data_IF_025393886237
#
_entry.id   IF_025393886237
#
_cell.length_a   1.000
_cell.length_b   1.000
_cell.length_c   1.000
_cell.angle_alpha   90.00
_cell.angle_beta   90.00
_cell.angle_gamma   90.00
#
_symmetry.space_group_name_H-M   'P 1'
#
loop_
_entity.id
_entity.type
_entity.pdbx_description
1 polymer ?
#
# COMPACT_ATOMS: atom_id res chain seq x y z
N UNK A 1 -15.10 4.24 -13.71
CA UNK A 1 -14.53 3.28 -12.15
C UNK A 1 -15.51 1.87 -12.48
N UNK A 2 -14.89 0.88 -12.30
CA UNK A 2 -15.76 -0.57 -12.79
C UNK A 2 -16.68 -0.23 -11.21
N UNK A 3 -18.19 -0.25 -11.51
CA UNK A 3 -19.01 -0.53 -10.57
C UNK A 3 -19.20 -1.48 -9.27
N UNK A 4 -18.15 -2.41 -9.76
CA UNK A 4 -18.11 -3.16 -8.66
C UNK A 4 -16.84 -2.82 -7.30
N UNK A 5 -16.46 -1.56 -7.67
CA UNK A 5 -15.50 -1.14 -6.85
C UNK A 5 -15.81 0.27 -5.96
N UNK A 6 -17.30 -0.12 -6.18
CA UNK A 6 -18.21 1.16 -5.07
C UNK A 6 -18.02 0.41 -3.78
N UNK A 7 -17.86 1.39 -2.69
CA UNK A 7 -18.20 0.84 -1.31
C UNK A 7 -19.40 0.37 -0.46
N UNK A 8 -19.58 -0.63 -0.17
CA UNK A 8 -20.85 -0.85 0.29
C UNK A 8 -20.93 -1.33 1.86
N UNK A 9 -21.96 -0.42 2.64
CA UNK A 9 -22.21 -0.65 3.53
C UNK A 9 -22.38 -2.36 3.74
N UNK A 10 -22.14 -2.97 5.10
CA UNK A 10 -22.03 -3.85 5.40
C UNK A 10 -22.84 -4.34 6.48
N UNK A 11 -22.47 -2.82 7.60
CA UNK A 11 -23.02 -2.85 8.90
C UNK A 11 -22.82 -1.14 9.16
N UNK A 12 -22.91 -0.40 10.35
CA UNK A 12 -23.11 0.59 10.61
C UNK A 12 -21.59 1.38 10.60
N UNK A 13 -20.97 0.40 10.71
CA UNK A 13 -19.38 0.72 11.13
C UNK A 13 -18.45 0.04 10.26
N UNK A 14 -18.44 -0.43 9.05
CA UNK A 14 -18.16 -1.51 8.02
C UNK A 14 -18.32 -1.35 6.35
N UNK A 15 -17.60 -0.94 5.64
CA UNK A 15 -17.79 -0.81 4.35
C UNK A 15 -16.96 -1.99 3.78
N UNK A 16 -17.78 -2.75 2.79
CA UNK A 16 -17.03 -3.95 1.87
C UNK A 16 -16.63 -3.32 0.45
N UNK A 17 -15.52 -3.51 -0.17
CA UNK A 17 -15.26 -3.39 -1.66
C UNK A 17 -14.68 -4.75 -1.99
N UNK A 18 -15.14 -5.12 -3.07
CA UNK A 18 -14.31 -6.36 -3.99
C UNK A 18 -13.66 -5.96 -5.25
N UNK A 19 -12.61 -6.72 -4.99
CA UNK A 19 -11.44 -6.02 -5.66
C UNK A 19 -11.56 -6.71 -7.46
N UNK A 20 -10.65 -6.68 -8.54
CA UNK A 20 -10.70 -6.92 -9.63
C UNK A 20 -9.99 -8.75 -9.83
N UNK A 21 -9.43 -9.25 -8.36
CA UNK A 21 -9.00 -10.88 -8.03
C UNK A 21 -10.12 -11.36 -7.71
N UNK A 22 -11.53 -10.91 -6.60
CA UNK A 22 -12.34 -11.49 -6.12
C UNK A 22 -12.13 -11.42 -4.68
N UNK A 23 -10.99 -10.56 -4.39
CA UNK A 23 -10.72 -10.48 -3.10
C UNK A 23 -11.32 -9.46 -2.20
N UNK A 24 -11.73 -9.25 -0.80
CA UNK A 24 -12.81 -8.42 -0.50
C UNK A 24 -11.99 -7.81 0.69
N UNK A 25 -12.04 -6.58 0.56
CA UNK A 25 -11.22 -5.53 1.81
C UNK A 25 -12.29 -5.41 2.15
N UNK A 26 -12.29 -4.51 3.48
CA UNK A 26 -13.12 -3.84 4.62
C UNK A 26 -12.56 -2.77 5.04
N UNK A 27 -13.26 -1.78 4.68
CA UNK A 27 -13.04 0.03 5.33
C UNK A 27 -13.57 -0.09 6.82
N UNK A 28 -13.05 -0.10 7.91
CA UNK A 28 -14.21 0.42 9.26
C UNK A 28 -13.54 -1.20 10.39
N UNK A 29 -14.62 -1.11 11.45
CA UNK A 29 -14.20 -2.17 12.04
C UNK A 29 -15.63 -2.66 12.04
N UNK A 30 -15.73 -3.98 12.03
CA UNK A 30 -17.27 -4.61 12.44
C UNK A 30 -17.24 -5.15 14.09
N UNK A 31 -16.18 -5.26 14.71
CA UNK A 31 -15.69 -5.46 16.17
C UNK A 31 -16.40 -4.29 16.60
N UNK A 32 -16.62 -3.05 16.28
CA UNK A 32 -16.48 -2.01 16.93
C UNK A 32 -17.60 -0.93 17.21
N UNK A 33 -18.12 -0.20 18.02
CA UNK A 33 -19.42 -0.08 18.47
C UNK A 33 -19.21 1.66 17.70
N UNK A 34 -18.05 1.82 17.30
CA UNK A 34 -17.91 3.23 16.55
C UNK A 34 -17.14 3.00 15.14
N UNK A 35 -17.02 3.69 13.83
CA UNK A 35 -16.04 3.09 12.91
C UNK A 35 -14.70 3.81 12.76
N UNK A 36 -14.27 2.65 12.53
CA UNK A 36 -12.18 3.14 12.66
C UNK A 36 -11.80 3.11 11.49
N UNK A 37 -10.66 4.34 10.91
CA UNK A 37 -10.21 4.45 9.68
C UNK A 37 -9.14 3.27 9.71
N UNK A 38 -9.82 1.79 9.49
CA UNK A 38 -8.76 0.55 9.30
C UNK A 38 -9.42 0.36 7.83
N UNK A 39 -8.37 -0.15 7.56
CA UNK A 39 -8.26 -1.43 6.07
C UNK A 39 -7.55 -2.65 6.45
N UNK A 40 -8.38 -3.67 5.58
CA UNK A 40 -8.41 -5.09 6.18
C UNK A 40 -8.46 -5.87 4.40
N UNK A 41 -6.88 -6.16 4.12
CA UNK A 41 -7.31 -6.93 2.70
C UNK A 41 -7.05 -7.98 3.02
N UNK A 42 -8.33 -9.11 2.60
CA UNK A 42 -7.68 -10.76 2.51
C UNK A 42 -7.35 -11.07 1.17
N UNK A 43 -7.08 -12.44 1.77
CA UNK A 43 -6.11 -12.79 0.22
C UNK A 43 -6.92 -14.47 0.22
N UNK A 44 -7.50 -15.42 -0.73
CA UNK A 44 -7.34 -16.46 -1.27
C UNK A 44 -8.58 -16.83 -0.11
N UNK A 45 -9.26 -16.24 0.13
CA UNK A 45 -10.86 -16.63 0.68
C UNK A 45 -10.60 -16.14 2.39
N UNK A 46 -9.42 -15.02 2.39
CA UNK A 46 -9.42 -15.11 4.25
C UNK A 46 -8.69 -15.72 4.53
N UNK A 47 -7.78 -17.14 3.99
CA UNK A 47 -6.54 -17.42 4.41
C UNK A 47 -5.55 -16.65 4.78
N UNK A 48 -5.04 -15.85 4.21
CA UNK A 48 -3.84 -13.97 4.45
C UNK A 48 -4.57 -13.38 4.50
N UNK A 49 -4.32 -12.69 5.45
CA UNK A 49 -4.98 -10.95 5.35
C UNK A 49 -3.62 -10.07 5.97
N UNK A 50 -3.75 -8.88 5.79
CA UNK A 50 -3.12 -7.44 6.08
C UNK A 50 -4.52 -6.65 6.70
N UNK A 51 -4.26 -6.31 8.20
CA UNK A 51 -4.98 -4.92 8.59
C UNK A 51 -4.33 -4.03 8.76
N UNK A 52 -4.32 -2.72 8.38
CA UNK A 52 -4.02 -1.40 8.79
C UNK A 52 -4.38 -0.59 9.35
N UNK A 53 -4.33 0.16 10.20
CA UNK A 53 -5.25 0.83 10.80
C UNK A 53 -4.21 2.98 11.18
N UNK A 54 -5.26 3.72 11.25
CA UNK A 54 -4.85 4.97 11.82
C UNK A 54 -5.50 4.76 13.03
N UNK A 55 -4.59 5.28 14.16
CA UNK A 55 -4.73 5.04 15.86
C UNK A 55 -5.75 6.54 16.17
N UNK A 56 -6.84 6.49 16.62
CA UNK A 56 -8.01 7.63 16.87
C UNK A 56 -8.76 7.64 17.85
N UNK A 57 -9.27 8.16 18.61
CA UNK A 57 -10.22 8.20 19.50
C UNK A 57 -10.91 9.39 19.13
N UNK A 58 -11.36 10.29 17.88
CA UNK A 58 -12.25 10.73 17.44
C UNK A 58 -13.80 9.74 16.82
N UNK A 59 -14.78 10.23 17.36
CA UNK A 59 -16.13 9.65 16.74
C UNK A 59 -16.48 9.57 15.51
N UNK A 60 -16.28 9.53 14.06
CA UNK A 60 -16.48 9.94 13.10
C UNK A 60 -17.29 9.36 12.17
N UNK A 61 -18.30 9.56 11.77
CA UNK A 61 -19.29 8.79 10.69
C UNK A 61 -18.48 9.00 9.52
N UNK A 62 -17.90 8.54 8.89
CA UNK A 62 -17.16 8.71 7.26
C UNK A 62 -18.23 9.02 6.21
N UNK A 63 -17.79 9.53 5.28
CA UNK A 63 -18.76 10.14 4.65
C UNK A 63 -18.11 9.25 3.17
N UNK A 64 -19.09 9.13 2.34
CA UNK A 64 -18.84 8.10 0.66
C UNK A 64 -19.01 8.93 -0.23
N UNK A 65 -17.90 9.60 -0.72
CA UNK A 65 -17.92 10.51 -1.77
C UNK A 65 -17.56 10.21 -2.95
N UNK A 66 -17.62 10.42 -4.32
CA UNK A 66 -17.01 10.12 -5.61
C UNK A 66 -16.18 8.61 -5.88
N UNK A 67 -16.66 7.58 -4.99
CA UNK A 67 -16.33 5.95 -4.98
C UNK A 67 -15.27 5.71 -3.82
N UNK A 68 -14.84 7.05 -3.02
CA UNK A 68 -14.41 7.02 -1.78
C UNK A 68 -14.57 6.77 -0.63
N UNK A 69 -14.35 6.10 0.52
CA UNK A 69 -14.82 6.56 1.88
C UNK A 69 -14.02 7.33 2.79
N UNK A 70 -14.47 8.40 3.36
CA UNK A 70 -13.62 9.13 3.76
C UNK A 70 -13.70 9.20 4.96
N UNK A 71 -13.10 9.16 5.89
CA UNK A 71 -12.76 9.52 7.53
C UNK A 71 -12.21 11.32 7.69
N UNK A 72 -13.28 12.11 8.20
CA UNK A 72 -12.92 13.72 8.19
C UNK A 72 -12.16 14.01 9.40
N UNK A 73 -10.92 13.52 10.18
CA UNK A 73 -10.53 14.01 11.61
C UNK A 73 -10.02 15.63 11.25
N UNK A 74 -10.19 15.69 12.82
CA UNK A 74 -9.69 17.44 12.77
C UNK A 74 -8.41 17.81 12.21
N UNK A 75 -7.09 16.96 12.87
CA UNK A 75 -6.01 17.57 12.17
C UNK A 75 -5.29 16.15 10.88
N UNK A 76 -6.29 15.14 10.97
CA UNK A 76 -5.48 14.17 9.76
C UNK A 76 -6.92 13.97 9.34
N UNK A 77 -7.20 13.61 8.12
CA UNK A 77 -8.30 12.61 7.51
C UNK A 77 -7.36 10.91 6.92
N UNK A 78 -8.07 10.58 6.53
CA UNK A 78 -7.96 9.21 5.89
C UNK A 78 -8.97 8.59 4.72
N UNK A 79 -8.83 8.29 3.97
CA UNK A 79 -9.20 7.63 2.39
C UNK A 79 -9.14 6.73 1.87
N UNK A 80 -10.21 5.89 1.48
CA UNK A 80 -9.93 4.82 1.20
C UNK A 80 -10.64 4.89 0.06
N UNK A 81 -9.81 4.04 -1.16
CA UNK A 81 -10.89 3.84 -2.24
C UNK A 81 -9.59 2.62 -3.17
N UNK A 82 -10.48 1.34 -4.10
CA UNK A 82 -9.68 0.79 -4.99
C UNK A 82 -9.03 1.60 -5.64
N UNK A 83 -7.93 0.77 -6.31
CA UNK A 83 -7.33 0.82 -7.57
C UNK A 83 -7.25 -0.28 -8.23
N UNK A 84 -7.42 0.00 -9.67
CA UNK A 84 -7.18 -0.28 -11.09
C UNK A 84 -5.87 -0.69 -11.11
N UNK A 85 -5.46 -1.56 -11.82
CA UNK A 85 -3.97 -2.48 -12.54
C UNK A 85 -3.74 -1.03 -13.35
N UNK A 86 -2.18 -0.75 -13.03
CA UNK A 86 -1.61 0.54 -13.58
C UNK A 86 -0.32 -0.27 -13.94
N UNK A 87 0.00 0.28 -15.41
CA UNK A 87 1.56 0.18 -15.59
C UNK A 87 2.40 1.52 -15.24
N UNK A 88 3.34 0.82 -14.47
CA UNK A 88 4.35 2.17 -13.98
C UNK A 88 5.65 2.08 -15.18
N UNK A 89 5.99 3.32 -15.67
CA UNK A 89 6.70 3.60 -16.48
C UNK A 89 7.99 4.66 -15.49
N UNK A 90 9.44 3.83 -15.60
CA UNK A 90 10.45 4.72 -15.15
C UNK A 90 11.85 4.90 -16.09
N UNK A 91 12.71 5.52 -16.07
CA UNK A 91 13.78 5.47 -16.67
C UNK A 91 14.44 4.79 -16.61
N UNK A 92 15.27 3.75 -16.75
CA UNK A 92 16.59 3.42 -16.83
C UNK A 92 17.79 4.61 -16.59
N UNK A 93 19.26 4.53 -16.62
CA UNK A 93 20.43 5.13 -16.64
C UNK A 93 20.47 5.22 -17.87
N UNK A 94 20.00 5.00 -18.97
CA UNK A 94 20.07 5.31 -20.21
C UNK A 94 19.11 6.18 -20.94
N UNK A 95 17.88 6.48 -20.03
CA UNK A 95 16.66 7.38 -20.05
C UNK A 95 15.74 6.39 -20.78
N UNK A 96 15.76 5.21 -21.07
CA UNK A 96 14.83 3.97 -21.88
C UNK A 96 13.85 3.83 -20.57
N UNK A 97 12.87 3.67 -21.45
CA UNK A 97 11.40 3.54 -20.67
C UNK A 97 11.68 2.12 -20.47
N UNK A 98 11.21 1.73 -18.93
CA UNK A 98 10.76 0.35 -18.53
C UNK A 98 9.27 0.44 -18.17
N UNK A 99 8.52 -0.23 -18.16
CA UNK A 99 7.32 -0.76 -17.65
C UNK A 99 7.18 -2.13 -16.65
N UNK A 100 6.04 -1.70 -15.87
CA UNK A 100 5.92 -2.40 -14.52
C UNK A 100 4.46 -2.55 -14.19
N UNK A 101 3.81 -3.69 -14.58
CA UNK A 101 2.59 -4.07 -14.22
C UNK A 101 2.65 -3.80 -12.56
N UNK A 102 1.41 -3.42 -12.03
CA UNK A 102 1.15 -3.15 -10.64
C UNK A 102 -0.27 -3.29 -10.52
N UNK A 103 -0.97 -4.00 -9.44
CA UNK A 103 -2.00 -3.94 -9.09
C UNK A 103 -2.40 -5.21 -10.21
N UNK A 104 -2.13 -6.22 -10.42
CA UNK A 104 -2.79 -6.98 -11.53
C UNK A 104 -4.20 -7.40 -11.13
N UNK A 105 -4.38 -7.61 -9.79
CA UNK A 105 -5.70 -7.78 -9.11
C UNK A 105 -6.52 -7.17 -8.42
N UNK A 106 -6.11 -5.60 -8.96
CA UNK A 106 -6.38 -4.86 -7.95
C UNK A 106 -5.46 -4.35 -6.91
N UNK A 107 -5.87 -3.10 -6.57
CA UNK A 107 -5.47 -2.65 -5.24
C UNK A 107 -5.66 -1.79 -4.58
N UNK A 108 -5.68 -1.41 -3.53
CA UNK A 108 -6.62 -0.30 -2.44
C UNK A 108 -5.48 0.84 -1.76
N UNK A 109 -5.83 2.02 -1.88
CA UNK A 109 -5.05 3.19 -1.60
C UNK A 109 -5.73 3.66 0.18
N UNK A 110 -4.61 3.81 0.87
CA UNK A 110 -4.78 4.30 2.35
C UNK A 110 -4.01 5.43 2.34
N UNK A 111 -5.03 6.25 1.80
CA UNK A 111 -4.13 8.33 1.75
C UNK A 111 -4.34 8.42 2.73
N UNK A 112 -3.31 9.21 3.91
CA UNK A 112 -3.36 9.84 5.03
C UNK A 112 -3.48 10.74 4.50
N UNK A 113 -4.08 12.26 4.85
CA UNK A 113 -4.06 13.74 4.44
C UNK A 113 -3.57 14.66 6.11
N UNK A 114 -2.40 15.29 5.95
CA UNK A 114 -1.85 15.75 7.07
C UNK A 114 -2.64 17.40 6.80
N UNK A 115 -3.79 17.88 7.79
CA UNK A 115 -4.10 18.93 7.51
C UNK A 115 -2.96 20.27 7.84
N UNK A 116 -2.34 19.92 8.67
CA UNK A 116 -0.81 21.15 9.24
C UNK A 116 0.26 20.01 9.61
N UNK A 117 1.20 20.86 9.92
CA UNK A 117 2.27 20.19 10.09
C UNK A 117 1.99 19.22 11.55
N UNK A 118 2.48 17.68 11.19
CA UNK A 118 2.47 17.21 12.55
C UNK A 118 3.35 17.23 14.03
N UNK A 119 3.28 16.68 14.80
CA UNK A 119 4.05 16.92 16.16
C UNK A 119 5.37 16.08 15.61
N UNK A 120 5.52 15.33 14.97
CA UNK A 120 6.38 14.02 15.04
C UNK A 120 6.35 13.73 13.18
N UNK A 121 7.69 13.49 12.66
CA UNK A 121 7.52 13.39 11.30
C UNK A 121 7.51 11.44 11.26
N UNK A 122 6.81 10.96 11.79
CA UNK A 122 6.34 9.51 12.11
C UNK A 122 4.62 9.26 12.21
N UNK A 123 4.25 8.48 11.08
CA UNK A 123 3.11 7.95 11.21
C UNK A 123 2.93 6.65 11.49
N UNK A 124 2.42 6.53 12.54
CA UNK A 124 2.67 5.21 13.58
C UNK A 124 0.72 4.42 13.15
N UNK A 125 1.07 3.27 12.40
CA UNK A 125 -0.57 2.91 11.70
C UNK A 125 -0.65 1.44 12.79
N UNK A 126 -1.75 0.72 13.44
CA UNK A 126 -1.64 -0.10 13.61
C UNK A 126 -1.48 -1.34 12.86
N UNK A 127 -1.20 -2.23 13.00
CA UNK A 127 -0.23 -3.65 12.08
C UNK A 127 -1.12 -5.14 12.69
N UNK A 128 -1.89 -5.74 11.92
CA UNK A 128 -2.13 -7.02 11.98
C UNK A 128 -1.95 -7.62 11.16
N UNK A 129 -1.48 -9.49 11.28
CA UNK A 129 -1.25 -9.92 9.26
C UNK A 129 -1.44 -10.95 10.19
N UNK A 130 -1.96 -12.29 8.93
CA UNK A 130 -2.10 -13.31 9.10
C UNK A 130 -1.88 -14.02 8.15
N UNK A 131 -0.55 -15.33 8.13
CA UNK A 131 -0.67 -16.20 7.35
C UNK A 131 0.75 -15.98 6.12
N UNK A 132 1.34 -14.48 6.36
CA UNK A 132 2.42 -13.95 5.86
C UNK A 132 3.53 -13.35 6.85
N UNK A 133 4.54 -13.62 5.25
CA UNK A 133 6.03 -13.18 5.33
C UNK A 133 6.51 -11.90 4.69
N UNK A 134 6.98 -10.89 5.20
CA UNK A 134 7.15 -9.78 4.62
C UNK A 134 9.09 -9.95 3.97
N UNK A 135 8.50 -9.57 2.88
CA UNK A 135 10.14 -9.07 1.99
C UNK A 135 10.56 -7.38 1.92
N UNK A 136 11.27 -6.99 2.93
CA UNK A 136 11.98 -5.83 2.36
C UNK A 136 12.25 -5.65 1.41
N UNK A 137 12.34 -4.65 0.34
CA UNK A 137 12.78 -4.65 -0.62
C UNK A 137 13.84 -3.68 -1.33
N UNK A 138 14.96 -3.53 -0.56
CA UNK A 138 16.25 -2.70 -0.02
C UNK A 138 16.26 -2.00 -1.73
N UNK A 139 17.24 -1.18 -1.78
CA UNK A 139 17.74 -0.46 -2.76
C UNK A 139 18.99 -1.18 -3.37
N UNK A 140 18.68 -1.34 -4.77
CA UNK A 140 19.78 -2.08 -5.76
C UNK A 140 20.71 -1.70 -5.52
N UNK A 141 21.06 -0.56 -5.33
CA UNK A 141 22.65 0.28 -5.54
C UNK A 141 22.47 1.67 -4.45
N UNK A 142 23.72 1.77 -3.28
CA UNK A 142 24.04 3.12 -2.35
C UNK A 142 23.30 4.01 -3.32
N UNK A 143 23.92 4.15 -4.93
CA UNK A 143 24.16 5.71 -5.31
C UNK A 143 22.66 5.66 -6.65
N UNK A 144 22.81 4.60 -6.45
CA UNK A 144 21.39 4.25 -7.80
C UNK A 144 20.30 3.51 -7.47
N UNK A 145 19.44 4.05 -6.63
CA UNK A 145 18.32 2.68 -5.75
C UNK A 145 17.70 1.88 -6.36
N UNK A 146 17.53 2.80 -7.82
CA UNK A 146 16.51 2.44 -8.64
C UNK A 146 17.17 0.52 -9.41
N UNK A 147 18.50 0.52 -9.92
CA UNK A 147 18.92 -0.11 -10.94
C UNK A 147 20.33 -0.93 -10.02
N UNK A 148 20.58 -2.06 -11.23
CA UNK A 148 21.87 -2.79 -10.59
C UNK A 148 22.73 -3.14 -11.96
N UNK A 149 24.08 -3.00 -12.14
CA UNK A 149 25.00 -4.02 -12.93
C UNK A 149 25.52 -5.21 -11.67
N UNK A 150 24.89 -5.83 -12.07
CA UNK A 150 25.12 -7.05 -10.98
C UNK A 150 26.14 -7.81 -11.79
N UNK A 151 27.11 -7.71 -12.83
CA UNK A 151 27.91 -8.67 -13.50
C UNK A 151 29.04 -7.73 -13.98
N UNK A 152 28.92 -6.46 -13.69
CA UNK A 152 30.04 -5.02 -13.58
C UNK A 152 30.58 -4.97 -15.29
N UNK A 153 29.42 -5.22 -16.10
CA UNK A 153 29.57 -5.02 -17.17
C UNK A 153 29.52 -3.88 -17.89
N UNK A 154 28.75 -2.72 -17.29
CA UNK A 154 28.72 -1.49 -17.64
C UNK A 154 27.31 -1.13 -18.08
N UNK A 155 26.46 -2.90 -18.14
CA UNK A 155 24.71 -2.93 -18.55
C UNK A 155 24.10 -3.15 -17.19
N UNK A 156 23.32 -2.56 -16.80
CA UNK A 156 21.91 -2.75 -15.88
C UNK A 156 20.97 -3.97 -16.33
N UNK A 157 21.44 -4.94 -15.34
CA UNK A 157 20.48 -6.00 -15.57
C UNK A 157 19.35 -6.30 -14.29
N UNK A 158 19.62 -5.83 -13.48
CA UNK A 158 18.36 -5.31 -12.60
C UNK A 158 18.29 -4.04 -12.35
N UNK A 159 16.87 -3.81 -11.98
CA UNK A 159 15.90 -3.07 -12.48
C UNK A 159 14.09 -2.97 -11.53
N UNK A 160 14.53 -1.86 -10.44
CA UNK A 160 13.85 -1.40 -9.59
C UNK A 160 12.58 -0.57 -9.73
N UNK A 161 10.93 -0.52 -9.49
CA UNK A 161 10.72 1.35 -9.56
C UNK A 161 10.85 1.80 -8.43
N UNK A 162 10.93 3.17 -8.24
CA UNK A 162 10.92 3.82 -7.02
C UNK A 162 9.92 3.47 -5.81
N UNK A 163 8.86 2.92 -6.64
CA UNK A 163 8.14 3.13 -5.48
C UNK A 163 7.88 1.35 -4.81
N UNK A 164 9.13 0.92 -5.38
CA UNK A 164 9.46 -0.29 -5.10
C UNK A 164 10.64 -0.60 -4.42
N UNK A 165 11.42 0.45 -4.01
CA UNK A 165 12.52 0.70 -3.24
C UNK A 165 12.27 1.36 -2.24
N UNK A 166 12.72 0.25 -0.46
CA UNK A 166 12.40 0.54 -0.12
C UNK A 166 10.55 0.39 0.77
N UNK A 167 10.36 -0.72 -0.14
CA UNK A 167 8.74 -1.10 0.18
C UNK A 167 8.97 -2.68 1.10
N UNK A 168 7.31 -3.13 0.67
CA UNK A 168 7.87 -4.38 1.56
C UNK A 168 6.45 -5.58 0.21
N UNK A 169 7.39 -6.47 0.08
CA UNK A 169 6.26 -7.86 -0.67
C UNK A 169 5.65 -8.78 0.99
N UNK A 170 4.62 -8.77 0.00
CA UNK A 170 3.87 -9.98 1.04
C UNK A 170 3.86 -11.32 0.81
N UNK A 171 4.14 -12.56 1.38
CA UNK A 171 4.10 -13.51 0.61
C UNK A 171 3.81 -14.28 1.38
N UNK A 172 2.80 -15.36 1.33
CA UNK A 172 2.42 -16.83 1.95
C UNK A 172 3.32 -17.45 2.94
N UNK A 173 3.40 -17.17 4.25
CA UNK A 173 4.33 -17.77 5.14
C UNK A 173 4.97 -19.06 4.47
N UNK A 174 4.08 -20.23 4.14
CA UNK A 174 4.25 -21.59 3.63
C UNK A 174 4.46 -21.75 2.16
N UNK A 175 3.08 -21.18 1.40
CA UNK A 175 3.14 -21.42 0.16
C UNK A 175 4.07 -20.72 -1.02
N UNK A 176 4.59 -21.72 -1.70
CA UNK A 176 6.04 -21.00 -2.50
C UNK A 176 5.70 -21.29 -3.83
N UNK A 177 6.89 -21.76 -4.35
CA UNK A 177 7.01 -21.46 -6.54
C UNK A 177 6.72 -22.88 -6.78
N UNK A 178 7.02 -23.75 -5.02
CA UNK A 178 6.87 -25.47 -5.57
C UNK A 178 5.21 -25.66 -5.04
N UNK A 179 4.77 -26.14 -5.95
CA UNK A 179 3.16 -26.80 -5.50
C UNK A 179 2.64 -28.54 -5.39
N UNK A 180 1.76 -28.73 -4.92
CA UNK A 180 1.45 -29.94 -4.26
C UNK A 180 0.48 -30.79 -5.51
N UNK A 181 -0.15 -29.67 -6.42
CA UNK A 181 -1.33 -30.00 -7.31
C UNK A 181 -0.96 -28.67 -8.38
N UNK A 182 -1.80 -28.90 -9.50
CA UNK A 182 -2.06 -27.65 -10.27
C UNK A 182 -3.07 -26.74 -10.07
N UNK A 183 -4.03 -27.19 -9.14
CA UNK A 183 -5.33 -26.20 -8.50
C UNK A 183 -4.26 -25.44 -7.49
N UNK A 184 -3.29 -26.08 -6.64
CA UNK A 184 -2.61 -25.54 -5.77
C UNK A 184 -1.52 -24.40 -6.18
N UNK A 185 -0.83 -24.90 -7.67
CA UNK A 185 -0.35 -23.83 -8.51
C UNK A 185 -1.32 -22.67 -8.76
N UNK A 186 -2.84 -22.70 -9.48
CA UNK A 186 -3.10 -22.03 -10.21
C UNK A 186 -3.56 -20.57 -9.00
N UNK A 187 -3.83 -21.30 -7.91
CA UNK A 187 -3.97 -20.49 -6.55
C UNK A 187 -2.86 -19.67 -5.98
N UNK A 188 -1.75 -20.07 -5.38
CA UNK A 188 -0.81 -19.39 -5.35
C UNK A 188 -0.02 -18.85 -5.86
N UNK A 189 -0.03 -19.31 -7.34
CA UNK A 189 1.17 -18.94 -8.02
C UNK A 189 2.86 -18.89 -7.39
N UNK A 190 2.94 -17.77 -7.54
CA UNK A 190 4.38 -17.30 -6.83
C UNK A 190 4.56 -16.91 -5.36
N UNK A 191 3.62 -17.51 -4.59
CA UNK A 191 3.08 -17.18 -3.30
C UNK A 191 2.89 -16.09 -2.88
N UNK A 192 2.78 -14.65 -3.61
CA UNK A 192 2.45 -12.99 -3.15
C UNK A 192 1.20 -13.10 -3.42
N UNK A 193 0.86 -12.28 -2.02
CA UNK A 193 -0.19 -11.82 -1.78
C UNK A 193 -0.70 -10.69 -1.60
N UNK A 194 0.40 -9.77 -1.18
CA UNK A 194 0.23 -8.01 -1.35
C UNK A 194 1.52 -7.31 -1.74
N UNK A 195 1.39 -6.27 -1.79
CA UNK A 195 2.77 -5.62 -2.08
C UNK A 195 2.39 -3.87 -1.28
N UNK A 196 3.09 -3.57 -0.22
CA UNK A 196 3.11 -2.55 0.51
C UNK A 196 3.73 -1.46 0.00
N UNK A 197 3.74 -0.85 -1.19
CA UNK A 197 4.40 0.42 -1.70
C UNK A 197 5.45 1.23 -0.65
N UNK A 198 5.98 2.25 -1.02
CA UNK A 198 7.13 3.09 -0.83
C UNK A 198 5.64 4.41 -0.71
N UNK A 199 5.51 5.01 0.05
CA UNK A 199 4.65 5.92 0.18
C UNK A 199 5.44 7.05 -0.10
N UNK A 200 4.57 7.87 -0.90
CA UNK A 200 4.52 8.78 -2.05
C UNK A 200 3.62 10.30 -1.05
N UNK A 201 4.74 11.18 -1.20
CA UNK A 201 3.89 12.54 -0.28
C UNK A 201 3.58 13.53 -1.12
N UNK A 202 2.73 14.11 -1.48
CA UNK A 202 2.49 15.11 -2.01
C UNK A 202 1.72 16.58 -1.25
N UNK A 203 2.45 17.80 -1.74
CA UNK A 203 1.90 18.76 -1.17
C UNK A 203 1.14 19.87 -1.16
N UNK A 204 0.11 20.51 -0.80
CA UNK A 204 -0.73 21.32 -1.37
C UNK A 204 -0.48 22.30 -2.83
N UNK A 205 0.56 22.69 -3.38
CA UNK A 205 1.08 23.23 -4.52
C UNK A 205 1.85 21.93 -5.13
N UNK A 206 1.90 20.75 -5.13
CA UNK A 206 2.30 19.64 -6.02
C UNK A 206 3.57 19.13 -5.93
N UNK A 207 4.88 19.62 -4.46
CA UNK A 207 5.59 19.25 -4.41
C UNK A 207 5.73 17.93 -4.33
N UNK A 208 6.56 16.91 -4.41
CA UNK A 208 6.56 15.77 -4.50
C UNK A 208 7.71 15.15 -3.85
N UNK A 209 7.56 13.88 -2.94
CA UNK A 209 8.11 13.11 -1.87
C UNK A 209 8.21 11.78 -1.61
N UNK A 210 9.24 11.19 -1.01
CA UNK A 210 9.10 9.96 -0.81
C UNK A 210 9.19 9.28 0.72
N UNK A 211 8.74 8.86 1.94
CA UNK A 211 8.79 8.40 2.88
C UNK A 211 9.12 7.30 3.28
N UNK A 212 10.06 6.74 4.55
CA UNK A 212 10.34 5.20 4.62
C UNK A 212 9.34 4.67 5.24
N UNK A 213 9.69 3.23 5.40
CA UNK A 213 8.45 2.10 5.78
C UNK A 213 9.24 1.55 6.75
N UNK A 214 8.47 1.41 7.83
CA UNK A 214 9.18 -0.46 8.42
C UNK A 214 8.43 -0.72 9.30
N UNK A 215 8.24 -1.92 9.03
CA UNK A 215 6.95 -2.72 10.09
C UNK A 215 7.67 -3.65 11.01
N UNK A 216 7.43 -3.24 12.24
CA UNK A 216 7.95 -3.71 13.69
C UNK A 216 6.86 -4.03 14.96
N UNK A 217 6.96 -5.10 15.76
CA UNK A 217 6.29 -5.27 17.34
C UNK A 217 4.31 -5.02 16.69
N UNK A 218 3.72 -5.17 15.24
CA UNK A 218 2.66 -4.85 15.45
C UNK A 218 2.26 -3.45 14.41
N UNK A 219 3.22 -2.75 14.53
CA UNK A 219 3.54 -1.47 13.97
C UNK A 219 3.62 -1.15 12.55
N UNK A 220 3.18 -0.30 11.39
CA UNK A 220 3.84 -0.06 10.42
C UNK A 220 3.81 1.70 10.56
N UNK A 221 5.30 2.35 10.79
CA UNK A 221 5.63 3.10 10.66
C UNK A 221 6.09 3.80 9.49
N UNK A 222 5.29 4.65 9.20
CA UNK A 222 5.82 6.03 7.80
C UNK A 222 6.38 6.71 8.29
N UNK A 223 7.80 7.43 7.90
CA UNK A 223 8.65 8.43 8.24
C UNK A 223 8.93 9.05 7.23
N UNK A 224 8.30 10.24 7.78
CA UNK A 224 8.22 11.57 6.55
C UNK A 224 9.99 12.46 6.63
N UNK A 225 10.46 12.81 5.55
CA UNK A 225 11.28 13.23 5.57
C UNK A 225 11.02 14.50 6.30
N UNK A 226 11.68 14.85 7.29
CA UNK A 226 12.04 16.54 8.20
C UNK A 226 11.80 17.59 7.47
N UNK A 227 12.68 17.47 6.36
CA UNK A 227 12.63 19.43 5.33
C UNK A 227 11.55 19.28 4.52
N UNK A 228 10.93 17.63 4.06
CA UNK A 228 9.83 17.91 3.14
C UNK A 228 8.82 19.11 4.02
N UNK A 229 8.36 18.12 5.32
CA UNK A 229 7.70 18.92 6.65
C UNK A 229 8.30 20.60 6.85
N UNK A 230 8.92 20.22 6.65
CA UNK A 230 9.59 22.06 6.75
C UNK A 230 8.95 23.09 5.94
N UNK A 231 9.34 22.42 4.57
CA UNK A 231 9.14 23.30 3.37
C UNK A 231 7.57 23.26 2.74
N UNK A 232 6.98 22.29 3.43
CA UNK A 232 5.69 21.47 2.61
C UNK A 232 4.46 22.53 2.75
N UNK A 233 3.71 22.72 1.38
CA UNK A 233 2.45 23.80 1.71
C UNK A 233 1.05 22.72 1.88
N UNK A 234 0.35 22.85 3.22
CA UNK A 234 -0.75 22.20 4.14
C UNK A 234 -1.62 22.07 2.94
N UNK A 235 -2.39 21.53 2.59
CA UNK A 235 -2.32 19.72 3.23
C UNK A 235 -1.44 19.30 2.80
N UNK A 236 -0.67 17.80 3.42
CA UNK A 236 0.20 17.21 2.59
C UNK A 236 -0.42 15.62 2.55
N UNK A 237 -0.72 15.13 1.77
CA UNK A 237 -1.20 13.64 1.23
C UNK A 237 -0.05 12.79 1.04
N UNK A 238 -0.30 11.70 2.00
CA UNK A 238 0.83 10.90 2.22
C UNK A 238 0.14 9.10 1.63
N UNK A 239 0.57 8.88 0.77
CA UNK A 239 0.06 7.48 -0.36
C UNK A 239 0.64 5.95 0.00
N UNK A 240 0.28 5.62 1.10
CA UNK A 240 0.77 4.16 0.92
C UNK A 240 0.09 2.93 -0.24
N UNK A 241 0.48 2.84 -1.46
CA UNK A 241 -0.68 1.91 -2.12
C UNK A 241 -0.33 0.54 -1.72
N UNK A 242 -1.22 -0.27 -1.49
CA UNK A 242 -1.54 -1.65 -0.98
C UNK A 242 -1.99 -1.85 -2.36
N UNK A 243 -1.36 -3.29 -3.07
CA UNK A 243 -1.10 -3.50 -4.62
C UNK A 243 -1.24 -5.53 -4.29
N UNK A 244 -2.32 -5.68 -4.62
CA UNK A 244 -2.11 -7.30 -4.86
C UNK A 244 -1.77 -7.69 -6.37
N UNK A 245 -0.40 -8.08 -5.84
CA UNK A 245 0.63 -8.30 -7.05
C UNK A 245 0.58 -10.10 -7.38
N UNK A 246 0.64 -10.53 -8.35
CA UNK A 246 1.10 -12.41 -8.38
C UNK A 246 2.28 -12.47 -9.11
N UNK A 247 2.86 -11.68 -9.88
CA UNK A 247 4.32 -11.68 -10.28
C UNK A 247 5.20 -11.48 -8.84
N UNK A 248 6.57 -12.12 -8.47
CA UNK A 248 7.31 -11.95 -7.80
C UNK A 248 7.91 -10.92 -8.41
N UNK A 249 8.82 -9.43 -7.55
CA UNK A 249 9.62 -8.71 -7.85
C UNK A 249 11.10 -8.96 -7.42
#
# INVERSE_FOLDING_TARGET
MNESYLPKLINDTTFEVELLGKDKVEIGDRESTNFKPHLKLNRWGGECFIKVGLPTTEKITPVVEAGKVKWRGRKVEAHFYPLEPKTVITKDNKGRDRQFDQNELGGFEFEVVLKEKPATNEINLDFETRGLRFAYQPPLHPDHPTWADTNGNGIVNSFRPENVVGSYAAYHATRRNIHASAEDAEKYKTGKAFHIYRPHLVDAVGVEGWADLNISNGVLTITLPQEFLDEAMYPVIVDPDFGYTTIGG
#
